data_IF_188892636039
#
_entry.id   IF_188892636039
#
_cell.length_a   1.000
_cell.length_b   1.000
_cell.length_c   1.000
_cell.angle_alpha   90.00
_cell.angle_beta   90.00
_cell.angle_gamma   90.00
#
_symmetry.space_group_name_H-M   'P 1'
#
loop_
_entity.id
_entity.type
_entity.pdbx_description
1 polymer ?
#
# COMPACT_ATOMS: atom_id res chain seq x y z
N UNK A 1 -0.78 18.40 -21.45
CA UNK A 1 -1.71 16.93 -21.70
C UNK A 1 -1.32 16.00 -20.78
N UNK A 2 -1.97 15.84 -19.63
CA UNK A 2 -2.04 14.51 -19.02
C UNK A 2 -1.78 13.16 -20.09
N UNK A 3 -0.23 12.60 -19.63
CA UNK A 3 -0.26 11.17 -20.34
C UNK A 3 -0.93 9.97 -19.86
N UNK A 4 -1.71 8.92 -20.98
CA UNK A 4 -2.43 8.31 -20.57
C UNK A 4 -2.20 7.05 -21.12
N UNK A 5 -1.16 6.15 -20.09
CA UNK A 5 -0.65 4.59 -20.44
C UNK A 5 -1.65 3.77 -20.99
N UNK A 6 -2.28 3.49 -20.48
CA UNK A 6 -3.33 2.40 -20.88
C UNK A 6 -5.07 3.18 -20.92
N UNK A 7 -5.15 3.04 -22.51
CA UNK A 7 -6.30 3.26 -22.96
C UNK A 7 -7.59 2.80 -22.08
N UNK A 8 -7.73 1.28 -22.75
CA UNK A 8 -8.62 0.20 -22.30
C UNK A 8 -8.14 -0.61 -21.70
N UNK A 9 -8.95 -1.50 -21.41
CA UNK A 9 -9.35 -2.83 -20.77
C UNK A 9 -10.48 -3.94 -21.29
N UNK A 10 -10.01 -4.80 -22.39
CA UNK A 10 -11.41 -5.49 -23.12
C UNK A 10 -11.34 -7.14 -21.93
N UNK A 11 -12.01 -7.36 -21.50
CA UNK A 11 -12.18 -8.36 -20.29
C UNK A 11 -13.17 -9.61 -21.45
N UNK A 12 -12.53 -10.81 -21.14
CA UNK A 12 -13.40 -11.92 -22.02
C UNK A 12 -14.74 -12.05 -21.76
N UNK A 13 -15.83 -12.73 -22.08
CA UNK A 13 -16.95 -12.38 -22.12
C UNK A 13 -18.06 -13.94 -22.09
N UNK A 14 -18.62 -14.22 -21.72
CA UNK A 14 -19.59 -15.03 -21.43
C UNK A 14 -19.18 -16.73 -21.82
N UNK A 15 -19.16 -15.98 -23.77
CA UNK A 15 -19.12 -17.63 -24.44
C UNK A 15 -17.56 -18.02 -24.18
N UNK A 16 -16.52 -17.26 -24.23
CA UNK A 16 -15.31 -17.30 -23.97
C UNK A 16 -14.86 -17.74 -22.61
N UNK A 17 -15.84 -17.56 -21.61
CA UNK A 17 -15.11 -17.67 -19.98
C UNK A 17 -16.22 -19.59 -20.09
N UNK A 18 -16.94 -19.49 -20.63
CA UNK A 18 -17.94 -20.67 -20.37
C UNK A 18 -17.02 -21.99 -21.52
N UNK A 19 -16.11 -21.17 -22.66
CA UNK A 19 -15.51 -22.72 -22.98
C UNK A 19 -13.86 -22.95 -22.23
N UNK A 20 -13.72 -22.29 -21.25
CA UNK A 20 -12.42 -22.74 -19.85
C UNK A 20 -13.41 -23.62 -19.03
N UNK A 21 -14.27 -23.14 -18.46
CA UNK A 21 -14.94 -23.78 -17.54
C UNK A 21 -15.10 -25.04 -17.74
N UNK A 22 -15.75 -25.08 -19.21
CA UNK A 22 -16.70 -26.61 -19.81
C UNK A 22 -15.57 -27.42 -19.77
N UNK A 23 -14.28 -27.00 -20.02
CA UNK A 23 -13.16 -27.73 -20.77
C UNK A 23 -12.17 -27.93 -19.38
N UNK A 24 -12.98 -27.50 -18.39
CA UNK A 24 -11.92 -28.15 -17.32
C UNK A 24 -12.84 -29.37 -16.33
N UNK A 25 -11.77 -30.39 -16.71
CA UNK A 25 -12.27 -31.86 -16.25
C UNK A 25 -12.19 -32.01 -14.52
N UNK A 26 -11.22 -30.97 -14.55
CA UNK A 26 -10.43 -31.81 -12.97
C UNK A 26 -11.63 -31.25 -11.62
N UNK A 27 -11.92 -32.03 -11.13
CA UNK A 27 -13.06 -31.54 -9.65
C UNK A 27 -12.33 -31.01 -8.86
N UNK A 28 -11.05 -31.18 -8.56
CA UNK A 28 -10.04 -30.92 -6.72
C UNK A 28 -10.12 -29.36 -6.96
N UNK A 29 -10.78 -28.30 -7.61
CA UNK A 29 -10.77 -26.96 -7.58
C UNK A 29 -12.10 -26.88 -6.77
N UNK A 30 -12.15 -25.98 -6.09
CA UNK A 30 -12.94 -25.10 -5.30
C UNK A 30 -13.65 -23.90 -5.95
N UNK A 31 -12.78 -23.03 -6.43
CA UNK A 31 -13.23 -22.27 -7.44
C UNK A 31 -12.45 -22.02 -8.43
N UNK A 32 -13.38 -21.21 -9.96
CA UNK A 32 -12.71 -20.77 -11.04
C UNK A 32 -12.24 -19.36 -11.12
N UNK A 33 -12.07 -18.40 -9.96
CA UNK A 33 -12.19 -17.09 -9.63
C UNK A 33 -10.81 -16.98 -10.70
N UNK A 34 -10.46 -15.69 -11.34
CA UNK A 34 -12.07 -14.65 -11.64
C UNK A 34 -12.84 -14.83 -12.37
N UNK A 35 -13.49 -15.69 -13.17
CA UNK A 35 -14.52 -15.96 -13.98
C UNK A 35 -16.01 -16.00 -13.35
N UNK A 36 -16.37 -15.81 -14.44
CA UNK A 36 -17.81 -15.34 -14.43
C UNK A 36 -18.12 -13.77 -12.99
N UNK A 37 -17.45 -13.47 -13.03
CA UNK A 37 -17.69 -11.89 -12.30
C UNK A 37 -18.63 -11.00 -13.28
N UNK A 38 -17.57 -10.60 -14.55
CA UNK A 38 -17.64 -9.36 -15.32
C UNK A 38 -18.79 -9.84 -15.98
N UNK A 39 -18.96 -10.82 -17.07
CA UNK A 39 -19.95 -10.82 -17.77
C UNK A 39 -21.54 -10.71 -17.10
N UNK A 40 -21.65 -11.71 -15.50
CA UNK A 40 -22.98 -11.14 -14.88
C UNK A 40 -22.92 -9.15 -14.67
N UNK A 41 -22.21 -9.02 -14.36
CA UNK A 41 -22.01 -6.96 -15.09
C UNK A 41 -22.06 -6.70 -15.87
N UNK A 42 -22.14 -7.56 -17.27
CA UNK A 42 -22.43 -6.70 -18.40
C UNK A 42 -21.26 -5.75 -18.67
N UNK A 43 -20.46 -6.29 -18.20
CA UNK A 43 -18.57 -5.62 -18.13
C UNK A 43 -18.14 -6.31 -19.63
N UNK A 44 -17.46 -5.47 -20.64
CA UNK A 44 -17.01 -6.18 -21.54
C UNK A 44 -15.77 -5.18 -21.67
N UNK A 45 -15.86 -4.03 -21.92
CA UNK A 45 -14.63 -2.92 -21.85
C UNK A 45 -14.70 -2.49 -21.05
N UNK A 46 -13.54 -1.41 -19.98
CA UNK A 46 -12.99 -0.41 -19.38
C UNK A 46 -12.33 0.64 -19.81
N UNK A 47 -12.62 1.83 -20.37
CA UNK A 47 -11.92 3.10 -20.78
C UNK A 47 -11.55 3.63 -19.97
N UNK A 48 -10.05 3.67 -19.56
CA UNK A 48 -9.60 4.53 -18.34
C UNK A 48 -9.51 6.25 -19.18
N UNK A 49 -9.02 6.81 -18.03
CA UNK A 49 -8.77 7.98 -18.05
C UNK A 49 -7.22 9.05 -17.35
N UNK A 50 -6.81 9.66 -17.02
CA UNK A 50 -5.65 10.30 -15.97
C UNK A 50 -6.10 9.53 -14.61
N UNK A 51 -7.05 9.54 -14.02
CA UNK A 51 -7.74 9.24 -12.96
C UNK A 51 -8.79 8.57 -13.04
N UNK A 52 -9.03 7.43 -12.95
CA UNK A 52 -10.36 6.14 -13.06
C UNK A 52 -10.06 5.64 -11.54
N UNK A 53 -11.43 5.64 -11.43
CA UNK A 53 -12.40 4.97 -9.95
C UNK A 53 -13.04 3.89 -9.82
N UNK A 54 -12.84 3.00 -9.61
CA UNK A 54 -13.69 1.57 -9.29
C UNK A 54 -14.22 1.93 -8.32
N UNK A 55 -15.86 1.62 -8.27
CA UNK A 55 -16.93 1.94 -7.35
C UNK A 55 -17.49 0.99 -7.10
N UNK A 56 -18.00 0.29 -5.59
CA UNK A 56 -18.59 -0.84 -5.80
C UNK A 56 -18.53 -1.36 -4.40
N UNK A 57 -19.39 -2.32 -3.75
CA UNK A 57 -19.18 -2.40 -2.47
C UNK A 57 -18.69 -3.60 -2.64
N UNK A 58 -18.20 -4.68 -1.73
CA UNK A 58 -17.36 -6.21 -1.05
C UNK A 58 -18.08 -7.34 -2.31
N UNK A 59 -16.57 -7.59 -2.94
CA UNK A 59 -17.26 -8.50 -3.64
C UNK A 59 -17.93 -8.27 -5.24
N UNK A 60 -17.58 -6.83 -5.39
CA UNK A 60 -18.16 -6.17 -6.77
C UNK A 60 -17.42 -6.29 -7.65
N UNK A 61 -15.41 -6.78 -7.34
CA UNK A 61 -14.71 -7.42 -8.51
C UNK A 61 -13.84 -5.89 -8.55
N UNK A 62 -13.68 -5.06 -7.99
CA UNK A 62 -12.93 -4.00 -7.59
C UNK A 62 -11.57 -4.43 -7.67
N UNK A 63 -11.10 -5.29 -6.76
CA UNK A 63 -9.59 -5.56 -6.43
C UNK A 63 -9.16 -6.69 -7.74
N UNK A 64 -10.49 -7.56 -7.95
CA UNK A 64 -10.13 -8.83 -9.28
C UNK A 64 -10.04 -7.77 -10.44
N UNK A 65 -10.34 -6.42 -10.71
CA UNK A 65 -9.94 -5.61 -11.71
C UNK A 65 -8.59 -4.96 -11.76
N UNK A 66 -8.19 -4.63 -10.49
CA UNK A 66 -6.86 -4.08 -10.06
C UNK A 66 -5.76 -5.28 -10.10
N UNK A 67 -6.23 -6.44 -9.67
CA UNK A 67 -5.18 -7.42 -10.07
C UNK A 67 -4.89 -7.71 -11.82
N UNK A 68 -6.11 -7.80 -12.64
CA UNK A 68 -6.10 -8.21 -13.77
C UNK A 68 -5.32 -7.02 -14.16
N UNK A 69 -5.25 -5.62 -14.44
CA UNK A 69 -4.42 -4.69 -14.61
C UNK A 69 -3.69 -5.35 -14.57
N UNK A 70 -2.77 -5.03 -13.18
CA UNK A 70 -1.57 -5.55 -12.58
C UNK A 70 -1.00 -6.20 -12.92
N UNK A 71 -1.20 -8.02 -13.45
CA UNK A 71 -0.74 -8.97 -14.04
C UNK A 71 -0.22 -8.64 -15.63
N UNK A 72 -1.52 -8.11 -16.07
CA UNK A 72 -0.95 -7.17 -17.75
C UNK A 72 0.15 -6.63 -17.81
N UNK A 73 0.28 -5.89 -16.94
CA UNK A 73 1.15 -4.39 -16.68
C UNK A 73 2.70 -5.57 -16.31
N UNK A 74 2.89 -6.59 -15.69
CA UNK A 74 3.58 -7.01 -14.75
C UNK A 74 3.92 -5.79 -13.68
N UNK A 75 2.88 -5.53 -12.73
CA UNK A 75 3.30 -4.51 -12.29
C UNK A 75 3.95 -5.10 -10.66
N UNK A 76 4.90 -3.96 -10.17
CA UNK A 76 5.74 -4.22 -9.26
C UNK A 76 4.68 -4.33 -7.71
N UNK A 77 4.42 -5.26 -6.69
CA UNK A 77 3.63 -5.36 -5.98
C UNK A 77 4.64 -6.27 -4.97
N UNK A 78 4.00 -5.57 -3.57
CA UNK A 78 4.56 -6.27 -2.03
C UNK A 78 3.92 -6.84 -1.29
N UNK A 79 2.84 -7.11 -1.87
CA UNK A 79 1.78 -8.08 -0.99
C UNK A 79 0.97 -9.07 -1.48
N UNK A 80 1.19 -10.45 -1.52
CA UNK A 80 0.26 -11.34 -1.76
C UNK A 80 -1.09 -10.90 -2.04
N UNK A 81 -1.84 -11.69 -3.36
CA UNK A 81 -3.57 -11.45 -3.71
C UNK A 81 -3.70 -12.61 -3.88
N UNK A 82 -4.96 -13.13 -3.78
CA UNK A 82 -6.02 -14.04 -4.02
C UNK A 82 -5.44 -14.47 -5.49
N UNK A 83 -4.47 -15.28 -5.44
CA UNK A 83 -4.44 -16.37 -6.95
C UNK A 83 -5.00 -17.42 -7.18
N UNK A 84 -5.78 -17.80 -8.32
CA UNK A 84 -6.47 -19.03 -8.41
C UNK A 84 -5.26 -19.60 -9.61
N UNK A 85 -5.55 -20.97 -9.55
CA UNK A 85 -4.98 -21.79 -10.97
C UNK A 85 -5.10 -20.73 -12.31
N UNK A 86 -6.93 -20.61 -11.95
CA UNK A 86 -7.10 -20.03 -13.63
C UNK A 86 -7.13 -18.46 -13.91
N UNK A 87 -6.09 -18.01 -12.82
CA UNK A 87 -5.89 -16.80 -12.89
C UNK A 87 -5.27 -16.23 -13.79
N UNK A 88 -4.24 -17.05 -14.48
CA UNK A 88 -2.88 -16.74 -15.19
C UNK A 88 -4.09 -17.05 -16.49
N UNK A 89 -4.63 -17.77 -16.63
CA UNK A 89 -5.55 -18.21 -17.75
C UNK A 89 -6.45 -17.17 -18.08
N UNK A 90 -7.15 -16.50 -16.75
CA UNK A 90 -8.30 -15.45 -17.38
C UNK A 90 -7.48 -14.28 -18.23
N UNK A 91 -6.50 -13.56 -17.21
CA UNK A 91 -5.61 -13.01 -17.69
C UNK A 91 -5.24 -12.52 -19.31
N UNK A 92 -4.92 -14.04 -19.82
CA UNK A 92 -4.41 -14.46 -21.23
C UNK A 92 -5.63 -14.26 -22.09
N UNK A 93 -6.97 -13.66 -21.59
CA UNK A 93 -8.07 -14.05 -22.55
C UNK A 93 -8.38 -12.24 -22.39
N UNK A 94 -7.36 -11.27 -21.49
CA UNK A 94 -7.65 -9.71 -21.90
C UNK A 94 -6.91 -9.44 -22.65
N UNK A 95 -7.48 -8.27 -22.78
CA UNK A 95 -6.75 -7.48 -24.01
C UNK A 95 -6.30 -5.85 -23.10
N UNK A 96 -5.17 -5.26 -23.15
CA UNK A 96 -5.28 -4.20 -22.93
C UNK A 96 -4.29 -2.72 -24.23
N UNK A 97 -5.42 -2.01 -24.40
CA UNK A 97 -4.86 -1.01 -25.04
C UNK A 97 -4.37 0.11 -24.34
N UNK A 98 -2.92 0.27 -24.95
CA UNK A 98 -1.97 1.27 -24.62
C UNK A 98 -1.58 2.14 -25.53
N UNK A 99 -1.74 3.87 -24.89
CA UNK A 99 -0.93 4.75 -26.43
C UNK A 99 0.86 4.60 -25.83
N UNK A 100 1.05 4.08 -25.08
CA UNK A 100 2.79 3.88 -24.46
C UNK A 100 3.32 2.88 -23.76
N UNK A 101 4.40 2.40 -23.62
CA UNK A 101 4.69 2.04 -22.20
C UNK A 101 5.53 3.07 -20.61
N UNK A 102 4.31 2.48 -19.75
CA UNK A 102 5.23 3.42 -18.29
C UNK A 102 6.49 2.80 -18.22
N UNK A 103 6.94 4.12 -17.56
CA UNK A 103 8.08 3.45 -17.19
C UNK A 103 8.49 2.02 -16.06
N UNK A 104 7.09 1.95 -15.15
CA UNK A 104 6.93 1.32 -14.07
C UNK A 104 5.61 1.26 -14.44
N UNK A 105 4.64 0.28 -13.41
CA UNK A 105 3.20 -0.03 -12.72
C UNK A 105 4.15 -0.57 -11.69
N UNK A 106 3.19 0.39 -10.60
CA UNK A 106 3.11 -0.36 -9.38
C UNK A 106 1.47 -0.70 -8.48
N UNK A 107 1.28 -1.39 -7.51
CA UNK A 107 0.39 -1.97 -6.64
C UNK A 107 0.24 -1.52 -5.59
N UNK A 108 -0.34 -0.51 -4.81
CA UNK A 108 -0.55 -0.04 -3.36
C UNK A 108 -1.70 -0.33 -3.06
N UNK A 109 -1.50 -1.03 -1.84
CA UNK A 109 -2.70 -1.59 -1.21
C UNK A 109 -2.41 -1.60 0.33
N UNK A 110 -3.44 -1.08 1.17
CA UNK A 110 -3.77 -0.79 2.97
C UNK A 110 -2.74 -2.15 3.23
N UNK A 111 -3.05 -3.00 2.53
CA UNK A 111 -2.24 -4.72 3.04
C UNK A 111 -0.49 -4.37 3.02
N UNK A 112 -0.02 -3.74 2.27
CA UNK A 112 0.97 -2.98 1.98
C UNK A 112 1.67 -1.98 3.19
N UNK A 113 0.51 -1.04 3.51
CA UNK A 113 0.72 0.13 4.75
C UNK A 113 0.67 -0.89 5.90
N UNK A 114 0.35 -1.46 6.00
CA UNK A 114 0.01 -2.49 7.04
C UNK A 114 1.67 -3.28 7.27
N UNK A 115 1.87 -3.67 6.53
CA UNK A 115 3.41 -4.86 6.58
C UNK A 115 4.21 -3.50 6.94
N UNK A 116 4.52 -1.80 6.17
CA UNK A 116 5.42 -1.36 6.38
C UNK A 116 5.41 -0.80 7.53
N UNK A 117 4.51 -0.69 8.21
CA UNK A 117 4.17 -0.05 9.48
C UNK A 117 4.21 -1.21 11.17
N UNK A 118 3.95 -2.64 10.69
CA UNK A 118 4.69 -3.39 11.67
C UNK A 118 5.88 -3.89 10.92
N UNK A 119 6.60 -3.74 9.89
CA UNK A 119 8.05 -4.31 10.05
C UNK A 119 8.67 -3.00 10.43
N UNK A 120 8.48 -1.66 10.64
CA UNK A 120 9.36 -0.35 11.09
C UNK A 120 9.12 -0.28 12.71
N UNK A 121 7.86 -0.97 13.54
CA UNK A 121 7.73 -1.43 14.85
C UNK A 121 8.76 -2.35 15.13
N UNK A 122 8.84 -3.43 14.72
CA UNK A 122 9.66 -4.78 14.57
C UNK A 122 10.95 -4.31 15.03
N UNK A 123 11.57 -3.41 13.74
CA UNK A 123 12.73 -2.93 13.91
C UNK A 123 12.51 -2.41 14.75
N UNK A 124 12.36 -1.04 15.10
CA UNK A 124 12.49 -0.05 16.33
C UNK A 124 12.38 -1.09 17.92
N UNK A 125 11.78 -2.14 18.11
CA UNK A 125 11.63 -3.18 19.23
C UNK A 125 12.92 -4.22 19.55
N UNK A 126 13.76 -4.65 18.08
CA UNK A 126 15.14 -4.85 17.68
C UNK A 126 16.00 -3.54 18.42
N UNK A 127 15.97 -2.71 18.15
CA UNK A 127 16.57 -1.52 18.26
C UNK A 127 16.63 -1.29 19.94
N UNK A 128 15.16 -1.23 20.14
CA UNK A 128 15.30 -1.23 22.39
C UNK A 128 15.80 -2.01 22.89
N UNK A 129 15.60 -3.94 22.13
CA UNK A 129 15.99 -4.61 23.09
C UNK A 129 18.07 -4.77 23.27
N UNK A 130 18.61 -3.96 21.54
CA UNK A 130 20.03 -3.34 21.55
C UNK A 130 20.18 -2.67 22.37
N UNK A 131 19.41 -1.60 22.42
CA UNK A 131 19.73 -0.48 23.39
C UNK A 131 19.91 -0.94 25.17
N UNK A 132 19.12 -1.98 25.58
CA UNK A 132 18.71 -2.49 26.65
C UNK A 132 19.82 -3.29 27.06
N UNK A 133 20.61 -4.30 26.34
CA UNK A 133 21.97 -5.43 26.11
C UNK A 133 22.94 -4.54 26.29
N UNK A 134 23.28 -3.30 26.09
CA UNK A 134 24.28 -2.50 26.02
C UNK A 134 24.51 -1.03 26.86
N UNK A 135 23.11 -1.23 27.59
CA UNK A 135 22.73 -0.40 28.97
C UNK A 135 23.35 -1.67 30.21
N UNK A 136 22.80 -3.11 30.12
CA UNK A 136 23.37 -3.93 30.77
C UNK A 136 24.77 -3.94 30.47
N UNK A 137 25.14 -4.26 29.52
CA UNK A 137 26.89 -4.11 29.04
C UNK A 137 27.49 -3.03 30.12
N UNK A 138 26.80 -1.80 29.76
CA UNK A 138 27.69 -0.63 30.24
C UNK A 138 27.81 -0.54 31.88
N UNK A 139 26.24 -1.07 32.59
CA UNK A 139 26.47 -1.15 34.04
C UNK A 139 26.68 -2.66 34.71
N UNK A 140 27.01 -3.47 34.03
CA UNK A 140 28.38 -4.46 34.17
C UNK A 140 29.78 -4.29 34.09
N UNK A 141 29.82 -3.98 32.85
CA UNK A 141 31.32 -3.32 32.86
C UNK A 141 31.86 -2.16 33.72
N UNK A 142 31.03 -1.19 34.29
CA UNK A 142 31.79 -0.03 35.30
C UNK A 142 31.56 -1.18 37.21
N UNK A 143 30.35 -2.03 37.37
CA UNK A 143 30.54 -3.18 38.58
C UNK A 143 31.96 -3.31 38.60
N UNK A 144 31.70 -3.80 37.42
CA UNK A 144 33.41 -4.93 37.36
C UNK A 144 34.79 -4.46 37.43
N UNK A 145 35.38 -3.13 36.41
CA UNK A 145 35.52 -2.35 36.98
C UNK A 145 35.75 -1.67 38.40
N UNK A 146 34.99 -1.51 39.48
CA UNK A 146 35.06 -1.33 40.42
C UNK A 146 35.65 -2.38 42.05
N UNK A 147 35.04 -3.56 41.02
CA UNK A 147 35.49 -4.57 41.89
C UNK A 147 36.72 -5.23 41.79
N UNK A 148 36.91 -5.52 40.38
CA UNK A 148 38.91 -5.66 39.97
C UNK A 148 39.04 -5.08 39.31
N UNK A 149 40.16 -3.82 39.21
CA UNK A 149 40.84 -2.98 37.92
C UNK A 149 41.52 -3.62 37.12
N UNK A 150 41.95 -4.83 36.76
CA UNK A 150 42.63 -5.33 35.85
C UNK A 150 42.15 -5.79 34.57
N UNK A 151 40.47 -5.33 35.32
CA UNK A 151 39.96 -5.59 33.34
C UNK A 151 40.15 -4.68 32.40
N UNK A 152 40.82 -3.20 32.64
CA UNK A 152 41.25 -2.25 32.27
C UNK A 152 42.63 -2.97 31.63
N UNK A 153 43.26 -3.67 31.89
CA UNK A 153 44.57 -4.07 31.34
C UNK A 153 44.00 -5.04 29.81
N UNK A 154 45.03 -4.73 28.84
CA UNK A 154 44.69 -5.37 27.38
C UNK A 154 45.38 -7.01 27.62
N UNK A 155 44.62 -8.23 27.72
CA UNK A 155 45.58 -9.54 27.84
C UNK A 155 45.91 -10.16 26.90
N UNK A 156 45.55 -9.47 25.47
CA UNK A 156 46.02 -10.11 24.34
C UNK A 156 45.93 -9.09 22.85
N UNK A 157 46.04 -9.56 21.90
CA UNK A 157 45.56 -9.24 20.65
C UNK A 157 43.71 -9.51 20.22
N UNK A 158 43.22 -10.17 21.13
CA UNK A 158 42.35 -11.11 20.49
C UNK A 158 41.20 -10.21 21.02
N UNK A 159 41.70 -9.68 22.77
CA UNK A 159 40.45 -9.05 23.83
C UNK A 159 40.95 -7.59 23.70
N UNK A 160 41.26 -6.97 22.09
CA UNK A 160 40.95 -5.69 22.08
C UNK A 160 39.65 -4.65 21.71
N UNK A 161 38.85 -5.14 21.55
CA UNK A 161 37.42 -5.47 21.07
C UNK A 161 36.78 -4.59 22.72
N UNK A 162 36.77 -6.06 23.69
CA UNK A 162 36.19 -5.85 25.01
C UNK A 162 37.24 -4.72 25.53
N UNK A 163 38.56 -4.87 26.01
CA UNK A 163 39.45 -3.23 26.21
C UNK A 163 39.06 -1.99 25.48
N UNK A 164 39.13 -2.21 24.19
CA UNK A 164 38.59 -0.86 23.99
C UNK A 164 36.75 -0.32 24.44
N UNK A 165 36.03 -1.27 24.80
CA UNK A 165 34.53 -0.88 25.22
C UNK A 165 34.76 -0.77 26.46
N UNK A 166 35.71 -1.12 26.93
CA UNK A 166 35.91 -0.96 28.95
C UNK A 166 36.66 0.89 28.99
N UNK A 167 37.39 0.48 28.34
CA UNK A 167 38.23 1.85 28.04
C UNK A 167 36.87 2.89 27.21
N UNK A 168 36.35 2.90 26.77
CA UNK A 168 35.20 3.67 26.39
C UNK A 168 34.49 4.25 27.31
N UNK A 169 33.83 3.09 28.11
CA UNK A 169 33.29 3.04 29.62
C UNK A 169 33.30 3.77 30.55
N UNK A 170 34.70 3.84 30.65
CA UNK A 170 35.07 4.72 32.11
C UNK A 170 35.70 5.69 31.53
N UNK A 171 36.00 6.30 30.39
CA UNK A 171 36.82 7.34 29.97
C UNK A 171 36.28 8.56 30.08
N UNK A 172 35.10 8.52 31.37
CA UNK A 172 34.77 10.16 31.55
C UNK A 172 33.95 10.96 30.46
N UNK A 173 34.60 10.99 29.63
CA UNK A 173 34.40 11.40 28.16
C UNK A 173 32.62 11.58 27.49
N UNK A 174 32.00 10.41 27.97
CA UNK A 174 30.91 9.79 26.87
C UNK A 174 30.29 9.88 28.29
N UNK A 175 28.99 10.35 28.31
CA UNK A 175 27.66 9.75 29.30
C UNK A 175 27.36 8.50 28.84
N UNK A 176 26.12 7.39 29.42
CA UNK A 176 26.00 6.08 29.26
C UNK A 176 25.21 6.41 27.93
N UNK A 177 24.34 7.68 27.94
CA UNK A 177 23.27 7.44 26.38
C UNK A 177 24.12 8.19 25.09
N UNK A 178 25.44 8.22 25.37
CA UNK A 178 26.11 8.45 24.02
C UNK A 178 26.89 7.33 23.91
N UNK A 179 27.24 6.54 24.73
CA UNK A 179 27.80 5.57 24.44
C UNK A 179 26.67 4.64 23.91
N UNK A 180 25.84 4.58 24.09
CA UNK A 180 25.09 3.59 23.10
C UNK A 180 24.56 4.42 21.85
N UNK A 181 23.73 5.92 21.51
CA UNK A 181 23.90 6.53 20.79
C UNK A 181 24.72 5.93 19.82
N UNK A 182 26.04 6.15 20.11
CA UNK A 182 26.90 5.59 18.87
C UNK A 182 27.38 4.48 18.34
N UNK A 183 26.30 3.41 19.02
CA UNK A 183 26.73 2.06 18.86
C UNK A 183 25.24 1.25 18.66
N UNK A 184 24.26 2.10 18.13
CA UNK A 184 22.78 1.76 17.64
C UNK A 184 22.62 3.10 16.82
N UNK A 185 21.71 2.64 15.65
CA UNK A 185 21.46 3.13 14.90
C UNK A 185 19.68 3.92 15.03
N UNK A 186 19.52 5.20 14.57
CA UNK A 186 18.30 5.52 14.59
C UNK A 186 17.13 5.17 14.52
N UNK A 187 15.85 5.62 15.06
CA UNK A 187 14.60 4.92 14.99
C UNK A 187 14.25 5.01 13.48
N UNK A 188 13.71 4.15 13.14
CA UNK A 188 12.41 4.31 11.94
C UNK A 188 11.44 5.12 12.24
N UNK A 189 11.14 6.36 12.15
CA UNK A 189 10.51 7.82 12.23
C UNK A 189 9.13 6.77 11.97
N UNK A 190 8.24 6.54 13.05
CA UNK A 190 7.46 5.88 13.39
C UNK A 190 6.22 7.01 13.59
N UNK A 191 5.76 7.96 13.59
CA UNK A 191 4.66 8.91 13.94
C UNK A 191 3.11 8.23 14.10
N UNK A 192 1.90 8.84 13.98
CA UNK A 192 0.58 8.20 14.13
C UNK A 192 0.67 6.52 13.25
N UNK A 193 -0.49 5.93 12.80
CA UNK A 193 -0.48 4.94 12.18
C UNK A 193 -0.42 5.94 10.87
N UNK A 194 -1.76 6.76 10.95
CA UNK A 194 -2.05 7.67 9.56
C UNK A 194 -1.19 8.23 8.69
N UNK A 195 0.20 8.87 9.60
CA UNK A 195 0.80 9.47 9.24
C UNK A 195 1.78 8.68 8.67
N UNK A 196 2.37 7.38 9.33
CA UNK A 196 3.33 6.36 8.53
C UNK A 196 2.45 5.39 7.21
N UNK A 197 1.33 5.90 7.57
CA UNK A 197 0.39 5.46 6.36
C UNK A 197 0.37 6.35 4.97
N UNK A 198 0.07 7.74 5.11
CA UNK A 198 0.31 8.91 4.47
C UNK A 198 2.06 8.52 3.61
N UNK A 199 2.90 8.21 4.65
CA UNK A 199 4.42 8.74 4.32
C UNK A 199 4.65 7.48 3.21
N UNK A 200 3.80 6.51 3.63
CA UNK A 200 4.34 5.74 2.32
C UNK A 200 3.70 5.74 1.18
N UNK A 201 2.54 6.22 1.18
CA UNK A 201 1.77 6.39 -0.49
C UNK A 201 2.78 7.59 -1.24
N UNK A 202 3.05 8.62 -0.61
CA UNK A 202 4.06 9.43 -1.03
C UNK A 202 5.49 8.49 -1.35
N UNK A 203 5.91 8.24 -0.16
CA UNK A 203 7.46 7.49 -1.36
C UNK A 203 7.26 6.37 -1.64
N UNK A 204 5.97 5.80 -2.43
CA UNK A 204 5.70 4.83 -3.38
C UNK A 204 5.58 5.96 -4.77
N UNK A 205 4.94 6.91 -4.72
CA UNK A 205 4.25 7.52 -5.53
C UNK A 205 5.22 8.66 -6.18
N UNK A 206 6.31 8.30 -6.39
CA UNK A 206 7.44 9.34 -6.31
C UNK A 206 7.89 9.56 -7.97
N UNK A 207 7.36 7.90 -8.88
CA UNK A 207 7.78 8.07 -10.02
C UNK A 207 6.94 8.80 -11.02
N UNK A 208 7.38 9.89 -12.11
CA UNK A 208 6.82 10.08 -13.01
C UNK A 208 6.70 9.08 -14.20
N UNK A 209 5.70 9.18 -14.67
CA UNK A 209 5.08 8.73 -16.36
C UNK A 209 5.15 6.74 -15.67
N UNK A 210 4.66 7.02 -14.83
CA UNK A 210 4.17 5.42 -14.04
C UNK A 210 2.53 5.44 -13.92
N UNK A 211 2.47 4.14 -13.81
CA UNK A 211 0.38 3.47 -13.51
C UNK A 211 0.60 3.49 -11.94
N UNK A 212 0.24 3.59 -11.66
CA UNK A 212 -0.22 3.32 -9.74
C UNK A 212 -1.84 2.84 -10.02
N UNK A 213 -1.95 1.26 -9.15
CA UNK A 213 -2.88 0.83 -9.12
C UNK A 213 -3.40 0.60 -7.13
N UNK A 214 -4.00 1.39 -6.87
CA UNK A 214 -4.77 1.51 -5.65
C UNK A 214 -5.77 0.48 -5.29
N UNK A 215 -5.48 0.23 -4.49
CA UNK A 215 -6.54 -0.80 -4.06
C UNK A 215 -6.73 -0.87 -2.56
N UNK A 216 -7.90 -0.13 -2.28
CA UNK A 216 -8.60 0.71 -1.09
C UNK A 216 -7.63 1.04 -0.08
N UNK A 217 -7.16 2.10 -0.38
CA UNK A 217 -6.47 3.02 0.28
C UNK A 217 -6.64 3.74 1.04
N UNK A 218 -8.07 3.94 1.67
CA UNK A 218 -8.39 4.05 2.78
C UNK A 218 -8.39 3.70 4.15
N UNK A 219 -8.36 2.45 3.77
CA UNK A 219 -8.47 1.17 4.80
C UNK A 219 -7.30 1.56 6.24
N UNK A 220 -6.42 2.34 5.32
CA UNK A 220 -5.01 2.60 6.66
C UNK A 220 -5.18 4.34 6.95
N UNK A 221 -6.27 4.63 6.67
CA UNK A 221 -5.60 6.28 6.21
C UNK A 221 -7.85 7.37 7.22
N UNK A 222 -6.79 7.75 8.24
CA UNK A 222 -7.85 8.53 8.41
C UNK A 222 -8.84 10.12 7.43
N UNK A 223 -9.67 10.16 7.66
CA UNK A 223 -10.49 11.68 6.97
C UNK A 223 -9.40 12.42 6.14
N UNK A 224 -8.89 12.96 7.21
CA UNK A 224 -7.91 13.97 6.51
C UNK A 224 -7.20 13.74 5.89
N UNK A 225 -6.24 12.86 6.40
CA UNK A 225 -5.22 11.99 5.20
C UNK A 225 -5.87 11.29 4.30
N UNK A 226 -6.76 10.69 3.95
CA UNK A 226 -7.60 10.76 2.47
C UNK A 226 -7.83 11.88 1.87
N UNK A 227 -8.25 12.92 1.95
CA UNK A 227 -8.16 14.07 1.49
C UNK A 227 -6.72 14.60 1.06
N UNK A 228 -5.84 14.52 1.87
CA UNK A 228 -4.56 14.71 1.52
C UNK A 228 -4.06 13.64 0.65
N UNK A 229 -4.24 12.69 0.39
CA UNK A 229 -3.93 11.65 -0.81
C UNK A 229 -4.55 11.86 -1.37
N UNK A 230 -5.56 11.84 -1.72
CA UNK A 230 -6.50 12.40 -3.14
C UNK A 230 -5.91 13.73 -3.62
N UNK A 231 -5.30 14.91 -2.92
CA UNK A 231 -4.72 16.00 -3.65
C UNK A 231 -3.98 15.67 -4.17
N UNK A 232 -2.97 14.65 -3.56
CA UNK A 232 -2.00 14.58 -4.13
C UNK A 232 -1.57 13.41 -5.05
N UNK A 233 -2.57 12.78 -5.53
CA UNK A 233 -3.21 12.13 -6.50
C UNK A 233 -3.38 12.79 -7.69
N UNK A 234 -4.07 13.87 -7.50
CA UNK A 234 -4.83 14.82 -8.44
C UNK A 234 -3.37 15.91 -8.78
N UNK A 235 -2.42 16.17 -7.77
CA UNK A 235 -1.39 16.92 -8.20
C UNK A 235 -0.32 15.91 -9.23
N UNK A 236 0.10 14.95 -8.46
CA UNK A 236 0.59 13.88 -9.21
C UNK A 236 0.30 13.51 -10.77
N UNK A 237 -0.87 12.81 -11.24
CA UNK A 237 -1.59 13.10 -12.27
C UNK A 237 -1.34 14.08 -13.42
N UNK A 238 -1.41 15.69 -12.75
CA UNK A 238 -1.06 16.63 -13.71
C UNK A 238 0.03 16.65 -13.50
N UNK A 239 1.18 17.14 -12.63
CA UNK A 239 2.49 17.14 -12.62
C UNK A 239 3.30 15.93 -13.68
N UNK A 240 3.35 14.72 -12.86
CA UNK A 240 4.21 13.71 -13.58
C UNK A 240 3.38 12.93 -14.67
N UNK A 241 2.56 13.05 -15.48
CA UNK A 241 1.97 12.47 -16.01
C UNK A 241 1.78 11.31 -15.87
N UNK A 242 1.58 10.62 -14.51
CA UNK A 242 1.30 9.20 -13.84
C UNK A 242 -0.09 9.50 -14.04
N UNK A 243 -0.30 7.95 -14.86
CA UNK A 243 -1.81 7.69 -14.36
C UNK A 243 -2.77 6.68 -13.18
N UNK A 244 -3.89 7.12 -12.70
CA UNK A 244 -4.25 6.41 -11.47
C UNK A 244 -5.21 5.49 -11.77
N UNK A 245 -5.43 4.53 -11.29
CA UNK A 245 -6.75 3.51 -11.63
C UNK A 245 -6.74 3.13 -9.73
N UNK A 246 -8.09 3.67 -9.35
CA UNK A 246 -8.04 3.65 -7.87
C UNK A 246 -9.38 2.54 -7.30
N UNK A 247 -9.43 1.64 -6.91
CA UNK A 247 -10.09 0.31 -5.97
C UNK A 247 -10.86 1.11 -5.00
N UNK A 248 -11.98 2.26 -4.46
CA UNK A 248 -12.10 2.75 -3.44
C UNK A 248 -13.95 2.74 -3.08
N UNK A 249 -14.11 2.29 -1.83
CA UNK A 249 -15.63 2.99 -1.65
C UNK A 249 -15.79 4.36 -0.56
N UNK A 250 -14.29 5.10 -0.85
CA UNK A 250 -14.40 6.38 -0.28
C UNK A 250 -14.70 7.47 -0.66
N UNK A 251 -16.03 8.15 -0.03
CA UNK A 251 -16.45 9.04 -0.64
C UNK A 251 -15.28 10.29 -0.56
N UNK A 252 -14.57 10.57 -0.10
CA UNK A 252 -13.59 11.58 -0.11
C UNK A 252 -12.32 11.13 -0.93
N UNK A 253 -12.62 10.19 -1.15
CA UNK A 253 -11.12 9.47 -2.45
C UNK A 253 -12.15 9.78 -3.42
N UNK A 254 -13.04 9.37 -3.83
CA UNK A 254 -14.18 9.59 -5.07
C UNK A 254 -14.88 10.83 -5.21
N UNK A 255 -14.40 11.67 -4.46
CA UNK A 255 -14.19 13.24 -5.01
C UNK A 255 -13.04 13.85 -5.78
N UNK A 256 -12.48 12.96 -6.05
CA UNK A 256 -11.34 13.41 -7.01
C UNK A 256 -11.88 14.38 -8.32
N UNK A 257 -11.38 15.35 -8.67
CA UNK A 257 -11.74 16.40 -9.23
C UNK A 257 -11.25 15.84 -10.97
N UNK A 258 -12.12 15.40 -11.81
CA UNK A 258 -11.95 14.89 -13.23
C UNK A 258 -11.80 13.67 -13.10
N UNK A 259 -11.80 12.63 -12.15
CA UNK A 259 -12.55 11.57 -11.94
C UNK A 259 -13.07 10.51 -12.62
N UNK A 260 -12.68 9.59 -13.38
CA UNK A 260 -13.78 8.54 -14.20
C UNK A 260 -13.91 7.46 -13.38
N UNK A 261 -15.50 7.81 -12.64
CA UNK A 261 -15.92 6.43 -11.86
C UNK A 261 -16.88 5.56 -12.55
N UNK A 262 -16.14 4.08 -12.14
CA UNK A 262 -17.41 2.86 -12.50
C UNK A 262 -17.92 2.79 -11.22
N UNK A 263 -19.50 2.38 -11.60
CA UNK A 263 -20.11 1.80 -10.77
C UNK A 263 -20.50 0.22 -10.65
N UNK A 264 -19.49 -0.46 -9.98
CA UNK A 264 -19.41 -2.06 -10.50
C UNK A 264 -20.62 -2.93 -9.73
N UNK A 265 -21.16 -1.84 -9.02
CA UNK A 265 -22.42 -2.44 -8.44
C UNK A 265 -23.88 -2.68 -9.15
N UNK A 266 -24.13 -1.56 -10.12
CA UNK A 266 -24.36 -1.39 -11.32
C UNK A 266 -24.76 -2.68 -12.18
N UNK A 267 -26.08 -2.68 -13.03
CA UNK A 267 -26.03 -3.99 -14.26
C UNK A 267 -26.65 -3.03 -15.09
N UNK A 268 -26.25 -2.70 -16.38
CA UNK A 268 -24.88 -2.91 -16.53
C UNK A 268 -23.89 -1.96 -16.15
N UNK A 269 -22.76 -2.14 -15.92
CA UNK A 269 -21.89 -1.64 -14.86
C UNK A 269 -21.50 -0.10 -16.30
N UNK A 270 -21.59 0.71 -15.35
CA UNK A 270 -21.71 2.30 -15.98
C UNK A 270 -20.66 3.56 -15.06
N UNK A 271 -20.67 4.51 -15.80
CA UNK A 271 -19.93 5.54 -14.93
C UNK A 271 -20.58 6.45 -14.78
N UNK A 272 -20.70 6.70 -13.24
CA UNK A 272 -21.39 7.63 -12.48
C UNK A 272 -20.70 8.94 -12.07
N UNK A 273 -21.33 9.80 -11.55
CA UNK A 273 -20.61 10.91 -10.89
C UNK A 273 -21.09 10.57 -9.10
N UNK A 274 -19.76 10.92 -8.79
CA UNK A 274 -19.44 10.19 -7.52
C UNK A 274 -20.89 10.92 -6.54
N UNK A 275 -21.47 12.19 -6.76
CA UNK A 275 -22.97 12.45 -5.55
C UNK A 275 -23.83 11.70 -5.87
N UNK A 276 -24.01 10.73 -6.59
CA UNK A 276 -24.78 10.07 -7.31
C UNK A 276 -24.79 8.81 -6.56
N UNK A 277 -23.74 8.61 -6.27
CA UNK A 277 -23.32 6.85 -5.71
C UNK A 277 -23.83 6.48 -4.62
N UNK A 278 -25.00 5.07 -4.46
CA UNK A 278 -25.51 5.08 -2.96
C UNK A 278 -24.60 5.63 -2.06
N UNK A 279 -23.46 5.09 -1.72
CA UNK A 279 -22.87 5.26 -0.47
C UNK A 279 -22.62 6.39 -0.33
N UNK A 280 -22.11 7.68 -1.25
CA UNK A 280 -22.27 8.86 -1.16
C UNK A 280 -23.38 9.34 -0.58
N UNK A 281 -24.65 9.23 -1.06
CA UNK A 281 -25.97 9.53 -0.79
C UNK A 281 -26.53 9.12 0.83
N UNK A 282 -25.86 8.17 0.93
CA UNK A 282 -25.96 7.65 2.71
C UNK A 282 -25.55 8.62 3.25
N UNK A 283 -24.25 8.89 3.34
CA UNK A 283 -23.39 9.97 4.08
C UNK A 283 -23.78 11.54 3.45
N UNK A 284 -24.57 12.00 2.74
CA UNK A 284 -24.95 13.19 2.70
C UNK A 284 -26.35 13.33 3.41
N UNK A 285 -27.39 12.10 3.16
CA UNK A 285 -28.59 12.33 4.05
C UNK A 285 -28.32 12.30 5.44
N UNK A 286 -27.08 11.59 5.94
CA UNK A 286 -27.15 11.15 7.12
C UNK A 286 -26.89 13.10 7.94
N UNK A 287 -25.63 13.57 6.96
CA UNK A 287 -25.24 14.74 7.35
C UNK A 287 -26.42 16.03 7.15
N UNK A 288 -26.79 16.42 6.11
CA UNK A 288 -28.50 16.76 6.18
C UNK A 288 -29.33 16.60 7.24
N UNK A 289 -29.47 15.27 7.58
CA UNK A 289 -30.93 15.15 8.55
C UNK A 289 -30.04 15.95 9.94
N UNK A 290 -28.67 15.94 10.45
CA UNK A 290 -28.16 16.29 11.38
C UNK A 290 -27.33 18.23 11.21
N UNK A 291 -27.92 18.24 10.19
CA UNK A 291 -27.17 19.80 9.39
C UNK A 291 -27.39 20.80 10.78
N UNK A 292 -28.71 20.74 11.53
CA UNK A 292 -28.15 22.27 12.80
C UNK A 292 -27.89 21.74 13.97
N UNK A 293 -27.37 20.64 14.05
CA UNK A 293 -26.13 20.15 14.73
C UNK A 293 -24.89 20.91 15.05
N UNK A 294 -24.00 20.94 13.70
CA UNK A 294 -22.88 21.78 12.95
C UNK A 294 -23.06 23.16 12.63
N UNK A 295 -24.13 23.86 12.99
CA UNK A 295 -24.52 25.25 12.72
C UNK A 295 -24.64 25.99 14.27
N UNK A 296 -23.61 25.23 15.19
CA UNK A 296 -23.32 26.13 16.49
C UNK A 296 -22.34 27.10 16.55
#
# INVERSE_FOLDING_TARGET
MSAIHIQSLLLPGERAENGVITGEKRTCFSTFYPFKIFPQKQLREVNFEPITILYGGNGSGKSTLINVIASLLNAVRYSDFNHSPFFERYVSLCQIRRSGAPKKAYVLTSDDVFDYVLSARSVNGKLDERRETLFKQYVETYRAAFDDPSIMNLRGLDDYERWKDVRDILSKKRSQSQFIRDRVEGDIDLHSNGESAMRYFVDRIEEEDAVYLLDEPENSLSAERQLQLADYIAASSRAGGSQFIIATHSPLILSLPHAKIYDLDRCPVSVAEWTELPNVRVWFDFFMKHKDKFEH
#
